data_IF_700243460083
#
_entry.id   IF_700243460083
#
_cell.length_a   1.000
_cell.length_b   1.000
_cell.length_c   1.000
_cell.angle_alpha   90.00
_cell.angle_beta   90.00
_cell.angle_gamma   90.00
#
_symmetry.space_group_name_H-M   'P 1'
#
loop_
_entity.id
_entity.type
_entity.pdbx_description
1 polymer ?
#
# COMPACT_ATOMS: atom_id res chain seq x y z
N UNK A 1 -10.48 -4.97 9.33
CA UNK A 1 -10.71 -5.26 7.97
C UNK A 1 -9.97 -5.07 7.01
N UNK A 2 -9.43 -4.07 6.79
CA UNK A 2 -8.17 -4.07 5.71
C UNK A 2 -7.51 -5.20 6.29
N UNK A 3 -6.79 -5.10 7.31
CA UNK A 3 -5.50 -5.83 7.82
C UNK A 3 -5.87 -7.92 7.86
N UNK A 4 -7.05 -7.76 7.47
CA UNK A 4 -7.70 -9.32 7.49
C UNK A 4 -7.44 -9.56 6.01
N UNK A 5 -8.12 -8.69 5.23
CA UNK A 5 -8.42 -8.91 3.37
C UNK A 5 -6.69 -8.81 2.74
N UNK A 6 -5.57 -7.67 3.56
CA UNK A 6 -4.37 -7.52 3.17
C UNK A 6 -3.16 -9.07 3.69
N UNK A 7 -4.09 -9.64 4.82
CA UNK A 7 -3.18 -11.15 5.12
C UNK A 7 -3.63 -12.20 4.40
N UNK A 8 -4.81 -11.95 3.98
CA UNK A 8 -5.78 -13.06 2.95
C UNK A 8 -5.30 -12.76 1.77
N UNK A 9 -4.79 -11.90 0.92
CA UNK A 9 -4.45 -11.69 -0.43
C UNK A 9 -5.62 -10.82 -1.03
N UNK A 10 -6.24 -10.59 -0.30
CA UNK A 10 -7.46 -9.78 -1.08
C UNK A 10 -7.37 -8.47 -1.28
N UNK A 11 -6.18 -7.89 -1.70
CA UNK A 11 -5.61 -6.55 -1.85
C UNK A 11 -6.78 -5.77 -2.48
N UNK A 12 -6.96 -5.89 -3.79
CA UNK A 12 -8.09 -5.13 -4.14
C UNK A 12 -9.29 -5.42 -3.44
N UNK A 13 -10.07 -6.22 -3.13
CA UNK A 13 -11.20 -5.57 -1.79
C UNK A 13 -10.78 -4.91 -0.99
N UNK A 14 -9.42 -5.00 -0.36
CA UNK A 14 -8.92 -4.12 0.80
C UNK A 14 -8.68 -2.41 0.62
N UNK A 15 -8.34 -2.72 -0.89
CA UNK A 15 -8.25 -0.99 -1.15
C UNK A 15 -9.92 -0.64 -2.40
N UNK A 16 -10.68 -1.60 -2.66
CA UNK A 16 -12.22 -0.91 -2.79
C UNK A 16 -12.58 -0.21 -0.91
N UNK A 17 -12.02 -1.21 -0.20
CA UNK A 17 -12.92 -0.84 1.15
C UNK A 17 -12.00 0.63 1.75
N UNK A 18 -10.88 1.10 1.66
CA UNK A 18 -10.26 2.16 1.78
C UNK A 18 -10.63 3.28 0.92
N UNK A 19 -10.91 3.14 -0.46
CA UNK A 19 -11.69 4.13 -1.45
C UNK A 19 -13.10 4.35 -1.14
N UNK A 20 -13.77 3.16 -0.93
CA UNK A 20 -15.30 3.15 0.07
C UNK A 20 -14.93 4.65 1.12
N UNK A 21 -14.57 4.52 2.20
CA UNK A 21 -14.52 5.04 3.41
C UNK A 21 -14.72 6.70 3.17
N UNK A 22 -15.64 7.53 4.19
CA UNK A 22 -15.80 8.71 3.59
C UNK A 22 -15.15 9.85 4.56
N UNK A 23 -14.07 9.16 5.26
CA UNK A 23 -13.27 9.82 5.45
C UNK A 23 -11.43 9.28 5.03
N UNK A 24 -10.88 9.70 5.65
CA UNK A 24 -9.38 9.56 5.37
C UNK A 24 -8.91 8.59 6.32
N UNK A 25 -8.30 7.76 5.76
CA UNK A 25 -7.64 6.42 6.08
C UNK A 25 -6.31 6.15 7.08
N UNK A 26 -6.64 5.73 7.53
CA UNK A 26 -5.14 6.14 9.26
C UNK A 26 -4.15 5.34 8.58
N UNK A 27 -3.29 5.61 8.53
CA UNK A 27 -1.35 5.62 7.95
C UNK A 27 -1.37 4.17 8.21
N UNK A 28 -1.56 3.51 9.76
CA UNK A 28 -1.39 2.32 9.96
C UNK A 28 -2.29 1.27 9.05
N UNK A 29 -3.49 1.74 8.63
CA UNK A 29 -4.37 0.83 7.70
C UNK A 29 -3.20 0.56 6.18
N UNK A 30 -2.80 1.63 5.59
CA UNK A 30 -2.50 2.11 4.69
C UNK A 30 -1.38 1.45 4.56
N UNK A 31 -0.46 1.16 6.07
CA UNK A 31 1.04 0.41 6.05
C UNK A 31 0.59 -0.76 5.80
N UNK A 32 -0.54 -1.39 6.66
CA UNK A 32 -0.60 -3.07 6.60
C UNK A 32 -1.14 -3.26 4.85
N UNK A 33 -1.83 -2.32 4.29
CA UNK A 33 -1.89 -2.62 2.88
C UNK A 33 -0.73 -2.78 1.88
N UNK A 34 -0.40 -2.11 2.33
CA UNK A 34 0.63 -1.76 1.53
C UNK A 34 2.55 -3.13 1.73
N UNK A 35 2.15 -3.22 3.32
CA UNK A 35 3.32 -4.80 3.41
C UNK A 35 2.82 -5.76 2.70
N UNK A 36 1.28 -5.99 2.31
CA UNK A 36 0.78 -6.88 1.92
C UNK A 36 0.71 -6.89 0.33
N UNK A 37 0.90 -5.93 0.02
CA UNK A 37 0.99 -5.87 -1.59
C UNK A 37 2.48 -5.93 -1.64
N UNK A 38 3.24 -5.82 -1.03
CA UNK A 38 4.71 -5.94 -1.47
C UNK A 38 4.94 -7.77 -0.55
N UNK A 39 4.53 -8.36 -0.06
CA UNK A 39 4.48 -9.65 0.48
C UNK A 39 3.52 -11.10 -1.08
N UNK A 40 2.86 -10.12 -1.42
CA UNK A 40 1.88 -11.17 -1.91
C UNK A 40 2.31 -10.44 -3.51
N UNK A 41 3.77 -9.67 -3.86
CA UNK A 41 4.06 -9.51 -5.17
C UNK A 41 3.21 -8.34 -5.90
N UNK A 42 1.73 -8.02 -5.53
CA UNK A 42 1.15 -7.16 -6.19
C UNK A 42 1.62 -5.78 -5.93
N UNK A 43 1.74 -5.37 -7.16
CA UNK A 43 2.73 -3.84 -7.73
C UNK A 43 1.36 -3.31 -8.19
N UNK A 44 0.55 -3.59 -9.25
CA UNK A 44 -0.35 -2.75 -9.46
C UNK A 44 -1.62 -2.09 -7.87
N UNK A 45 -1.92 -2.99 -7.16
CA UNK A 45 -2.84 -2.27 -5.87
C UNK A 45 -1.82 -1.86 -5.25
N UNK A 46 -0.18 -2.35 -5.38
CA UNK A 46 0.79 -1.01 -4.42
C UNK A 46 0.98 0.27 -4.79
N UNK A 47 0.87 0.19 -6.10
CA UNK A 47 1.07 1.87 -6.77
C UNK A 47 -0.48 2.78 -5.98
N UNK A 48 -1.67 1.84 -6.15
CA UNK A 48 -2.33 2.42 -6.33
C UNK A 48 -2.38 3.42 -4.19
N UNK A 49 -2.36 2.25 -3.65
CA UNK A 49 -2.31 2.33 -2.46
C UNK A 49 -1.15 3.85 -2.13
N UNK A 50 0.18 3.77 -2.46
CA UNK A 50 1.33 4.47 -2.73
C UNK A 50 0.84 5.82 -3.34
N UNK A 51 -0.08 5.65 -3.97
CA UNK A 51 -0.61 7.30 -4.80
C UNK A 51 -1.73 8.07 -4.13
N UNK A 52 -2.24 6.89 -2.93
CA UNK A 52 -2.82 7.81 -2.10
C UNK A 52 -2.26 7.99 -0.90
N UNK A 53 -1.11 7.64 -0.70
CA UNK A 53 -0.69 7.78 0.66
C UNK A 53 0.33 9.56 0.72
N UNK A 54 0.53 9.70 -0.26
CA UNK A 54 1.22 11.06 -0.66
C UNK A 54 0.94 12.35 0.42
N UNK A 55 0.64 11.85 1.55
CA UNK A 55 0.72 12.89 2.81
C UNK A 55 2.29 13.15 3.17
N UNK A 56 3.15 14.10 3.18
CA UNK A 56 4.01 14.09 3.36
C UNK A 56 4.94 13.13 5.02
N UNK A 57 4.30 12.40 5.51
CA UNK A 57 4.83 11.39 6.60
C UNK A 57 5.11 10.64 6.09
N UNK A 58 4.91 10.19 5.04
CA UNK A 58 5.06 8.79 4.29
C UNK A 58 6.57 8.68 3.44
N UNK A 59 6.97 9.95 3.12
CA UNK A 59 8.23 10.15 2.63
C UNK A 59 9.36 9.63 3.65
N UNK A 60 9.42 9.64 4.75
CA UNK A 60 10.06 9.45 5.83
C UNK A 60 10.24 8.33 6.42
N UNK A 61 8.83 7.42 5.93
CA UNK A 61 8.98 5.64 6.08
C UNK A 61 9.90 5.54 5.49
N UNK A 62 9.79 5.98 4.14
CA UNK A 62 9.97 4.85 2.77
C UNK A 62 11.74 5.30 2.14
N UNK A 63 12.38 6.33 3.19
CA UNK A 63 13.84 6.04 2.23
C UNK A 63 14.43 4.91 3.23
N UNK A 64 13.51 4.31 4.20
CA UNK A 64 13.94 2.87 4.42
C UNK A 64 13.67 1.28 3.78
N UNK A 65 12.57 2.08 3.08
CA UNK A 65 11.60 0.40 2.05
C UNK A 65 11.75 0.85 0.60
N UNK A 66 12.31 1.31 0.13
CA UNK A 66 12.52 1.92 -1.89
C UNK A 66 13.86 1.19 -1.82
N UNK A 67 14.22 0.97 -1.04
CA UNK A 67 15.34 0.26 -1.64
C UNK A 67 15.06 -0.99 -2.40
N UNK A 68 14.08 -1.67 -1.92
CA UNK A 68 13.47 -2.84 -2.64
C UNK A 68 12.32 -2.62 -3.47
N UNK A 69 11.70 -1.16 -3.32
CA UNK A 69 10.91 -0.91 -4.65
C UNK A 69 10.75 -0.46 -5.58
N UNK A 70 11.84 0.27 -5.64
CA UNK A 70 12.37 1.38 -6.52
C UNK A 70 13.43 0.61 -7.99
N UNK A 71 13.68 -0.93 -7.50
CA UNK A 71 14.16 -1.72 -8.12
C UNK A 71 14.07 -2.83 -9.41
N UNK A 72 12.62 -2.94 -9.12
CA UNK A 72 11.55 -3.52 -9.72
C UNK A 72 11.01 -3.08 -10.73
N UNK A 73 10.73 -1.44 -10.45
CA UNK A 73 9.76 -0.38 -11.43
C UNK A 73 10.78 0.23 -12.19
N UNK A 74 12.33 -0.42 -12.76
CA UNK A 74 13.18 0.47 -13.60
C UNK A 74 13.50 -0.77 -14.74
N UNK A 75 12.90 -2.01 -14.62
CA UNK A 75 12.83 -3.13 -15.82
C UNK A 75 11.70 -2.33 -17.15
N UNK A 76 11.47 -0.93 -17.42
CA UNK A 76 11.33 -0.44 -18.93
C UNK A 76 12.19 0.55 -18.86
#
# INVERSE_FOLDING_TARGET
MVDLLSRAGHLDCALQLIKAMPFKPGEAILGALLSACIVHQDLEVGERVVKLVSSRVWLKLMESFTSSWQDKNQLK
#
